data_IF_677536581030
#
_entry.id   IF_677536581030
#
_cell.length_a   1.000
_cell.length_b   1.000
_cell.length_c   1.000
_cell.angle_alpha   90.00
_cell.angle_beta   90.00
_cell.angle_gamma   90.00
#
_symmetry.space_group_name_H-M   'P 1'
#
loop_
_entity.id
_entity.type
_entity.pdbx_description
1 polymer ?
#
# COMPACT_ATOMS: atom_id res chain seq x y z
N UNK A 1 5.37 -6.52 -6.50
CA UNK A 1 5.21 -6.53 -5.07
C UNK A 1 4.83 -8.60 -5.08
N UNK A 2 5.42 -9.20 -4.00
CA UNK A 2 5.20 -10.25 -4.07
C UNK A 2 3.39 -11.15 -3.10
N UNK A 3 3.17 -9.86 -2.77
CA UNK A 3 1.86 -10.33 -1.69
C UNK A 3 0.65 -9.62 -2.48
N UNK A 4 0.51 -8.80 -3.28
CA UNK A 4 -0.56 -8.11 -3.72
C UNK A 4 -1.58 -8.93 -5.19
N UNK A 5 -0.50 -9.88 -5.74
CA UNK A 5 -1.03 -10.77 -6.44
C UNK A 5 -1.85 -11.69 -5.74
N UNK A 6 -1.83 -12.24 -4.18
CA UNK A 6 -2.80 -13.17 -3.18
C UNK A 6 -3.39 -12.34 -2.50
N UNK A 7 -3.34 -10.92 -1.78
CA UNK A 7 -3.95 -10.61 -0.98
C UNK A 7 -4.15 -8.57 -1.52
N UNK A 8 -4.72 -8.23 -0.72
CA UNK A 8 -4.96 -6.40 -0.88
C UNK A 8 -4.69 -6.25 0.42
N UNK A 9 -4.99 -7.32 1.71
CA UNK A 9 -5.15 -7.25 2.38
C UNK A 9 -3.38 -7.34 3.54
N UNK A 10 -3.25 -6.52 4.06
CA UNK A 10 -2.00 -6.49 4.84
C UNK A 10 -1.45 -5.73 5.82
N UNK A 11 -0.64 -6.29 6.72
CA UNK A 11 -0.52 -5.92 7.83
C UNK A 11 0.77 -5.21 8.25
N UNK A 12 1.01 -3.37 8.33
CA UNK A 12 2.16 -3.18 8.41
C UNK A 12 3.01 -3.35 10.03
N UNK A 13 4.09 -4.15 9.92
CA UNK A 13 4.78 -4.05 11.01
C UNK A 13 5.41 -2.71 11.42
N UNK A 14 5.56 -2.35 12.93
CA UNK A 14 5.84 -1.30 13.26
C UNK A 14 7.72 -2.31 13.92
N UNK A 15 8.57 -1.20 14.46
CA UNK A 15 9.71 -1.32 15.01
C UNK A 15 9.03 -2.38 16.29
N UNK A 16 10.05 -3.17 17.07
CA UNK A 16 9.86 -3.99 17.91
C UNK A 16 8.85 -5.28 17.87
N UNK A 17 7.67 -5.28 16.83
CA UNK A 17 6.92 -5.99 16.43
C UNK A 17 7.62 -7.48 16.42
N UNK A 18 6.97 -8.66 17.26
CA UNK A 18 7.33 -9.96 16.82
C UNK A 18 5.92 -10.43 16.59
N UNK A 19 5.42 -10.96 14.93
CA UNK A 19 4.81 -11.57 14.55
C UNK A 19 4.60 -13.41 14.40
N UNK A 20 4.01 -13.70 15.09
CA UNK A 20 3.81 -15.13 15.02
C UNK A 20 2.22 -15.81 14.60
N UNK A 21 2.75 -16.77 13.63
CA UNK A 21 1.48 -17.44 13.06
C UNK A 21 1.48 -19.11 14.28
N UNK A 22 0.64 -19.19 14.72
CA UNK A 22 -0.04 -20.45 15.40
C UNK A 22 -1.12 -21.06 15.75
N UNK A 23 -1.33 -22.35 14.95
CA UNK A 23 -2.46 -22.97 14.73
C UNK A 23 -3.72 -22.32 13.56
N UNK A 24 -3.11 -21.52 12.68
CA UNK A 24 -4.04 -20.58 11.82
C UNK A 24 -4.36 -19.79 11.94
N UNK A 25 -3.76 -18.86 13.56
CA UNK A 25 -3.67 -17.19 14.40
C UNK A 25 -2.33 -16.51 14.00
N UNK A 26 -3.17 -15.73 13.37
CA UNK A 26 -1.78 -14.66 14.02
C UNK A 26 -1.79 -14.11 14.81
N UNK A 27 -0.41 -13.76 15.92
CA UNK A 27 -0.24 -13.22 16.79
C UNK A 27 0.71 -11.83 16.77
N UNK A 28 0.81 -10.68 17.38
CA UNK A 28 1.93 -9.86 17.21
C UNK A 28 2.09 -9.57 19.14
N UNK A 29 3.21 -9.72 18.85
CA UNK A 29 3.64 -9.16 20.41
C UNK A 29 5.10 -8.07 20.21
N UNK A 30 4.72 -7.39 21.26
CA UNK A 30 6.12 -6.47 21.58
C UNK A 30 6.87 -6.36 22.92
N UNK A 31 7.94 -6.25 22.76
CA UNK A 31 8.54 -6.69 24.24
C UNK A 31 8.79 -5.44 24.88
N UNK A 32 8.72 -4.07 24.89
CA UNK A 32 8.50 -2.76 25.36
C UNK A 32 7.34 -2.17 25.18
N UNK A 33 6.40 -2.08 26.08
CA UNK A 33 5.19 -1.43 25.84
C UNK A 33 4.99 0.09 26.21
N UNK A 34 4.64 0.85 25.71
CA UNK A 34 5.25 2.42 26.12
C UNK A 34 3.72 2.48 26.46
N UNK A 35 3.06 3.59 27.32
CA UNK A 35 1.90 4.18 27.17
C UNK A 35 1.63 5.35 26.31
N UNK A 36 0.63 4.80 25.16
CA UNK A 36 0.95 4.91 23.97
C UNK A 36 0.41 4.18 22.28
N UNK A 37 0.96 3.04 23.10
CA UNK A 37 0.93 1.72 22.13
C UNK A 37 -0.40 1.64 21.81
N UNK A 38 -1.08 1.75 20.86
CA UNK A 38 -2.14 0.71 20.45
C UNK A 38 -1.62 -0.80 20.25
N UNK A 39 -2.62 -1.50 21.18
CA UNK A 39 -2.11 -3.10 21.03
C UNK A 39 -2.67 -4.05 20.06
N UNK A 40 -3.43 -3.36 18.92
CA UNK A 40 -3.77 -4.04 17.44
C UNK A 40 -3.36 -3.14 16.31
N UNK A 41 -2.17 -4.17 15.47
CA UNK A 41 -2.24 -2.99 14.19
C UNK A 41 -3.70 -3.36 13.44
N UNK A 42 -3.29 -2.53 12.47
CA UNK A 42 -5.00 -2.45 11.84
C UNK A 42 -4.61 -3.19 10.28
N UNK A 43 -5.36 -4.34 9.64
CA UNK A 43 -5.43 -4.61 8.66
C UNK A 43 -5.75 -3.13 8.01
N UNK A 44 -4.86 -2.93 6.74
CA UNK A 44 -4.77 -2.36 5.88
C UNK A 44 -5.15 -2.81 4.41
N UNK A 45 -6.12 -1.96 3.65
CA UNK A 45 -6.32 -2.70 2.55
C UNK A 45 -5.65 -1.55 1.91
N UNK A 46 -4.60 -2.14 0.89
CA UNK A 46 -3.57 -1.80 -0.35
C UNK A 46 -4.48 -1.11 -1.15
N UNK A 47 -4.74 -0.16 -1.73
CA UNK A 47 -5.15 0.93 -2.77
C UNK A 47 -4.16 0.33 -3.84
N UNK A 48 -3.57 -0.49 -4.49
CA UNK A 48 -2.82 -0.96 -5.23
C UNK A 48 -3.59 -2.05 -5.92
N UNK A 49 -3.70 -1.53 -7.26
CA UNK A 49 -4.05 -2.20 -8.29
C UNK A 49 -2.84 -3.06 -8.87
N UNK A 50 -3.10 -4.65 -9.16
CA UNK A 50 -2.42 -5.42 -9.57
C UNK A 50 -1.91 -4.75 -11.22
N UNK A 51 -2.45 -4.02 -12.18
CA UNK A 51 -1.91 -3.67 -13.18
C UNK A 51 -1.09 -2.53 -12.95
N UNK A 52 -0.76 -1.86 -11.12
CA UNK A 52 0.02 -0.56 -11.79
C UNK A 52 1.48 -1.46 -11.21
N UNK A 53 1.25 -2.51 -10.30
CA UNK A 53 3.20 -2.82 -10.32
C UNK A 53 3.40 -4.22 -11.79
N UNK A 54 2.55 -4.13 -12.82
CA UNK A 54 2.96 -4.72 -14.06
C UNK A 54 3.19 -4.12 -14.93
N UNK A 55 4.25 -4.76 -15.70
CA UNK A 55 4.41 -4.46 -16.82
C UNK A 55 3.49 -4.19 -18.07
N UNK A 56 2.17 -4.97 -17.82
CA UNK A 56 1.42 -5.19 -19.07
C UNK A 56 1.78 -5.49 -20.92
N UNK A 57 1.78 -4.17 -21.25
CA UNK A 57 1.76 -4.31 -22.84
C UNK A 57 3.19 -3.62 -23.05
N UNK A 58 4.20 -3.23 -22.10
CA UNK A 58 5.48 -2.39 -22.08
C UNK A 58 6.54 -3.53 -22.10
N UNK A 59 7.51 -3.11 -22.37
CA UNK A 59 8.59 -4.13 -23.08
C UNK A 59 9.59 -3.99 -21.13
N UNK A 60 9.43 -2.77 -20.90
CA UNK A 60 10.63 -2.16 -19.28
C UNK A 60 9.39 -1.41 -18.68
N UNK A 61 9.91 -1.61 -17.79
CA UNK A 61 9.20 -0.75 -16.54
C UNK A 61 8.97 1.09 -16.43
N UNK A 62 10.27 1.03 -17.32
CA UNK A 62 10.50 2.73 -17.25
C UNK A 62 9.82 3.21 -18.48
N UNK A 63 9.67 2.28 -19.57
CA UNK A 63 8.77 2.56 -20.87
C UNK A 63 7.35 2.84 -20.02
N UNK A 64 6.82 1.66 -19.03
CA UNK A 64 5.23 1.95 -18.47
C UNK A 64 5.29 3.59 -17.94
N UNK A 65 6.52 3.39 -16.95
CA UNK A 65 6.16 4.55 -15.87
C UNK A 65 6.20 6.14 -16.61
N UNK A 66 6.84 6.46 -17.95
CA UNK A 66 7.24 6.85 -19.05
C UNK A 66 5.71 7.46 -19.26
N UNK A 67 5.20 6.56 -19.73
CA UNK A 67 3.80 6.74 -20.62
C UNK A 67 2.60 6.89 -19.93
N UNK A 68 2.67 6.45 -18.67
CA UNK A 68 1.66 6.52 -17.65
C UNK A 68 2.14 8.06 -16.80
N UNK A 69 3.09 9.01 -17.13
CA UNK A 69 2.92 9.85 -16.61
C UNK A 69 1.84 11.53 -16.67
N UNK A 70 0.87 11.06 -18.26
CA UNK A 70 0.06 12.08 -17.70
C UNK A 70 -1.18 11.67 -16.75
N UNK A 71 -1.87 10.13 -16.39
CA UNK A 71 -2.63 9.58 -15.59
C UNK A 71 -1.82 10.11 -14.30
N UNK A 72 -0.91 9.97 -14.03
CA UNK A 72 -0.19 9.86 -12.76
C UNK A 72 -0.03 11.76 -12.72
N UNK A 73 -0.08 12.36 -13.22
CA UNK A 73 -0.08 14.06 -13.19
C UNK A 73 -1.74 14.31 -12.86
N UNK A 74 -2.43 13.83 -13.20
CA UNK A 74 -4.15 13.82 -12.60
C UNK A 74 -4.33 12.94 -11.50
N UNK A 75 -3.86 12.15 -11.50
CA UNK A 75 -3.99 11.13 -10.17
C UNK A 75 -3.86 12.10 -9.01
N UNK A 76 -2.73 12.44 -9.08
CA UNK A 76 -1.61 13.58 -8.23
C UNK A 76 -2.90 14.69 -7.92
N UNK A 77 -3.48 15.45 -8.32
CA UNK A 77 -4.46 16.32 -8.90
C UNK A 77 -5.80 16.23 -7.92
N UNK A 78 -6.20 14.62 -8.59
CA UNK A 78 -7.55 14.09 -8.16
C UNK A 78 -7.50 14.51 -6.65
N UNK A 79 -8.92 14.94 -6.93
CA UNK A 79 -9.34 15.90 -4.87
C UNK A 79 -8.43 17.29 -4.57
N UNK A 80 -7.83 17.76 -5.05
CA UNK A 80 -6.57 18.52 -4.42
C UNK A 80 -6.82 19.69 -5.42
N UNK A 81 -7.21 19.71 -6.43
CA UNK A 81 -7.44 20.89 -7.18
C UNK A 81 -8.79 20.83 -7.94
N UNK A 82 -9.38 22.05 -8.04
CA UNK A 82 -11.11 22.37 -8.62
C UNK A 82 -10.55 22.94 -9.99
N UNK A 83 -11.15 22.09 -11.23
CA UNK A 83 -10.95 22.30 -12.38
C UNK A 83 -12.45 23.29 -12.67
N UNK A 84 -13.01 23.36 -12.22
CA UNK A 84 -14.44 23.45 -12.19
C UNK A 84 -14.90 25.58 -11.76
N UNK A 85 -13.99 25.37 -10.95
CA UNK A 85 -13.71 27.05 -10.60
C UNK A 85 -12.63 27.57 -11.20
N UNK A 86 -13.11 28.34 -12.19
CA UNK A 86 -12.45 29.30 -13.15
C UNK A 86 -12.31 30.30 -11.90
N UNK A 87 -11.97 30.23 -10.61
CA UNK A 87 -11.63 31.46 -9.98
C UNK A 87 -10.52 31.82 -9.81
#
# INVERSE_FOLDING_TARGET
>A
SAVIEHTNRVIFLEDDDVAAVVDGRLSIHRIKRTAGDHPGRAVQTLQMELQQIMKGNFSSFMQKEIFEQPESVVNTMRGRVNFDDYT
#
